data_IF_214179911673
#
_entry.id   IF_214179911673
#
_cell.length_a   1.000
_cell.length_b   1.000
_cell.length_c   1.000
_cell.angle_alpha   90.00
_cell.angle_beta   90.00
_cell.angle_gamma   90.00
#
_symmetry.space_group_name_H-M   'P 1'
#
loop_
_entity.id
_entity.type
_entity.pdbx_description
1 polymer ?
#
# COMPACT_ATOMS: atom_id res chain seq x y z
N UNK A 1 -40.52 5.95 -65.89
CA UNK A 1 -38.96 5.15 -66.08
C UNK A 1 -37.96 5.93 -64.91
N UNK A 2 -37.84 5.17 -63.33
CA UNK A 2 -36.98 3.96 -63.20
C UNK A 2 -35.65 4.55 -63.17
N UNK A 3 -34.88 4.46 -61.98
CA UNK A 3 -35.16 4.19 -60.71
C UNK A 3 -33.76 3.44 -60.23
N UNK A 4 -33.91 3.19 -59.20
CA UNK A 4 -32.50 2.83 -57.72
C UNK A 4 -31.72 3.53 -58.09
N UNK A 5 -31.01 3.98 -56.57
CA UNK A 5 -30.76 3.72 -55.58
C UNK A 5 -29.00 3.09 -55.44
N UNK A 6 -28.47 4.01 -54.47
CA UNK A 6 -27.42 3.33 -53.93
C UNK A 6 -26.70 4.44 -52.78
N UNK A 7 -26.49 4.45 -51.70
CA UNK A 7 -25.45 4.89 -50.21
C UNK A 7 -24.07 3.57 -50.82
N UNK A 8 -22.98 3.98 -50.71
CA UNK A 8 -22.26 4.64 -49.63
C UNK A 8 -21.66 5.93 -50.03
N UNK A 9 -20.20 6.16 -49.30
CA UNK A 9 -19.40 5.90 -47.94
C UNK A 9 -18.96 6.99 -47.03
N UNK A 10 -18.44 6.72 -46.18
CA UNK A 10 -17.59 7.61 -45.14
C UNK A 10 -17.78 9.03 -45.18
N UNK A 11 -17.16 9.45 -43.53
CA UNK A 11 -16.32 8.75 -42.70
C UNK A 11 -15.77 9.75 -41.64
N UNK A 12 -16.90 9.99 -40.70
CA UNK A 12 -15.93 10.55 -39.47
C UNK A 12 -16.63 10.53 -38.19
N UNK A 13 -16.01 8.92 -37.54
CA UNK A 13 -16.10 8.33 -36.36
C UNK A 13 -16.46 9.17 -34.91
N UNK A 14 -16.97 9.90 -34.99
CA UNK A 14 -17.41 10.53 -33.79
C UNK A 14 -16.54 9.92 -32.25
N UNK A 15 -15.72 10.35 -31.90
CA UNK A 15 -15.40 10.29 -30.43
C UNK A 15 -16.03 10.25 -29.19
N UNK A 16 -17.10 9.39 -29.05
CA UNK A 16 -17.84 9.04 -28.09
C UNK A 16 -17.13 8.64 -27.31
N UNK A 17 -16.69 9.23 -26.00
CA UNK A 17 -16.14 8.38 -24.76
C UNK A 17 -17.40 7.65 -24.37
N UNK A 18 -17.27 5.92 -24.32
CA UNK A 18 -17.66 4.83 -23.74
C UNK A 18 -18.33 5.35 -22.21
N UNK A 19 -19.83 6.11 -22.59
CA UNK A 19 -20.66 6.54 -21.69
C UNK A 19 -20.83 5.73 -20.28
N UNK A 20 -20.91 4.31 -20.65
CA UNK A 20 -21.58 3.32 -19.52
C UNK A 20 -20.14 2.48 -19.50
N UNK A 21 -19.33 1.85 -18.48
CA UNK A 21 -18.69 0.65 -17.95
C UNK A 21 -19.81 -0.33 -17.49
N UNK A 22 -19.28 -1.52 -17.33
CA UNK A 22 -19.38 -2.71 -17.05
C UNK A 22 -19.39 -2.84 -15.38
N UNK A 23 -19.60 -3.54 -14.56
CA UNK A 23 -19.22 -3.89 -13.52
C UNK A 23 -17.77 -4.36 -13.16
N UNK A 24 -17.15 -5.39 -14.46
CA UNK A 24 -15.82 -5.57 -14.38
C UNK A 24 -14.99 -4.57 -14.89
N UNK A 25 -15.21 -3.43 -16.24
CA UNK A 25 -14.75 -2.90 -16.10
C UNK A 25 -14.47 -1.17 -15.28
N UNK A 26 -15.60 -1.41 -14.32
CA UNK A 26 -15.65 -0.32 -13.47
C UNK A 26 -14.81 -1.30 -12.08
N UNK A 27 -14.33 -2.24 -11.96
CA UNK A 27 -14.21 -2.54 -10.62
C UNK A 27 -12.22 -2.46 -10.91
N UNK A 28 -12.38 -3.08 -12.52
CA UNK A 28 -10.83 -2.87 -12.93
C UNK A 28 -10.30 -1.13 -12.68
N UNK A 29 -11.26 -0.35 -13.39
CA UNK A 29 -10.99 1.03 -13.61
C UNK A 29 -10.93 1.37 -11.73
N UNK A 30 -11.00 1.12 -10.86
CA UNK A 30 -11.21 1.49 -9.37
C UNK A 30 -10.45 0.91 -8.54
N UNK A 31 -9.44 -0.34 -9.12
CA UNK A 31 -8.86 -0.99 -8.28
C UNK A 31 -9.33 -1.96 -7.28
N UNK A 32 -10.45 -2.67 -7.48
CA UNK A 32 -11.13 -3.46 -6.55
C UNK A 32 -11.94 -4.64 -7.43
N UNK A 33 -12.61 -5.63 -6.33
CA UNK A 33 -13.27 -6.76 -6.60
C UNK A 33 -14.46 -6.20 -7.37
N UNK A 34 -15.45 -6.43 -8.22
CA UNK A 34 -16.71 -6.61 -8.43
C UNK A 34 -17.80 -6.63 -6.99
N UNK A 35 -17.83 -7.07 -6.30
CA UNK A 35 -18.64 -6.83 -4.73
C UNK A 35 -18.64 -5.63 -3.83
N UNK A 36 -17.47 -4.66 -4.44
CA UNK A 36 -16.95 -3.38 -4.10
C UNK A 36 -17.56 -2.36 -4.68
N UNK A 37 -17.66 -2.65 -5.84
CA UNK A 37 -18.37 -1.72 -7.05
C UNK A 37 -19.72 -1.99 -6.38
N UNK A 38 -20.59 -3.31 -5.96
CA UNK A 38 -21.97 -2.95 -5.92
C UNK A 38 -21.94 -2.82 -4.68
N UNK A 39 -21.22 -2.83 -3.57
CA UNK A 39 -20.96 -1.81 -2.55
C UNK A 39 -20.95 -0.60 -2.03
N UNK A 40 -20.53 -0.08 -3.46
CA UNK A 40 -20.23 1.41 -3.60
C UNK A 40 -22.17 1.37 -4.30
N UNK A 41 -22.63 0.99 -5.05
CA UNK A 41 -24.21 1.24 -5.49
C UNK A 41 -25.13 1.11 -4.04
N UNK A 42 -25.23 -0.13 -3.18
CA UNK A 42 -25.60 -0.02 -1.74
C UNK A 42 -25.21 1.48 -1.60
N UNK A 43 -24.52 2.27 -1.39
CA UNK A 43 -23.84 2.76 -0.22
C UNK A 43 -24.39 4.76 -0.87
N UNK A 44 -25.33 4.24 -2.30
CA UNK A 44 -24.70 5.90 -2.91
C UNK A 44 -24.10 6.71 -3.93
N UNK A 45 -23.00 5.72 -3.68
CA UNK A 45 -21.64 6.10 -4.19
C UNK A 45 -21.69 5.97 -5.48
N UNK A 46 -22.25 5.20 -6.52
CA UNK A 46 -22.26 5.06 -7.92
C UNK A 46 -23.80 4.92 -8.06
N UNK A 47 -24.35 4.99 -9.36
CA UNK A 47 -26.01 4.60 -9.80
C UNK A 47 -25.29 3.57 -10.18
N UNK A 48 -26.21 2.45 -10.34
CA UNK A 48 -26.44 1.71 -11.51
C UNK A 48 -27.82 1.27 -12.21
N UNK A 49 -27.11 1.28 -13.65
CA UNK A 49 -28.40 1.52 -14.52
C UNK A 49 -28.72 -0.14 -15.20
N UNK A 50 -29.53 -0.94 -15.31
CA UNK A 50 -29.78 -2.19 -15.92
C UNK A 50 -29.45 -2.10 -17.65
N UNK A 51 -28.90 -2.62 -18.16
CA UNK A 51 -28.80 -2.84 -19.23
C UNK A 51 -29.84 -3.42 -19.99
N UNK A 52 -30.88 -2.91 -20.58
CA UNK A 52 -32.13 -3.29 -21.37
C UNK A 52 -32.00 -4.61 -22.20
N UNK A 53 -31.37 -5.07 -22.72
CA UNK A 53 -30.76 -6.33 -23.47
C UNK A 53 -29.51 -6.94 -23.15
N UNK A 54 -28.39 -6.84 -22.24
CA UNK A 54 -27.90 -7.90 -21.49
C UNK A 54 -27.87 -8.09 -19.95
N UNK A 55 -27.45 -9.16 -19.15
CA UNK A 55 -27.66 -9.54 -18.05
C UNK A 55 -26.19 -8.82 -17.63
N UNK A 56 -26.56 -7.43 -16.29
CA UNK A 56 -25.64 -6.87 -15.71
C UNK A 56 -25.69 -5.21 -15.74
N UNK A 57 -25.16 -4.50 -14.28
CA UNK A 57 -25.30 -3.14 -14.39
C UNK A 57 -24.47 -2.59 -14.98
N UNK A 58 -24.57 -1.56 -15.54
CA UNK A 58 -23.68 -0.14 -16.29
C UNK A 58 -23.59 0.17 -15.32
N UNK A 59 -22.59 1.32 -15.37
CA UNK A 59 -22.18 2.83 -14.44
C UNK A 59 -21.58 4.01 -15.24
N UNK A 60 -21.49 4.71 -14.95
CA UNK A 60 -21.67 5.92 -15.70
C UNK A 60 -20.50 6.42 -15.90
N UNK A 61 -19.42 6.41 -16.52
CA UNK A 61 -17.90 6.68 -16.82
C UNK A 61 -17.62 7.75 -15.80
N UNK A 62 -18.32 9.18 -16.50
CA UNK A 62 -18.08 9.99 -15.24
C UNK A 62 -17.75 9.72 -14.21
N UNK A 63 -18.88 9.63 -13.62
CA UNK A 63 -18.76 9.09 -12.50
C UNK A 63 -18.57 8.15 -11.76
N UNK A 64 -18.01 7.41 -12.23
CA UNK A 64 -16.60 6.13 -12.29
C UNK A 64 -15.41 6.85 -11.76
N UNK A 65 -15.01 8.00 -12.89
CA UNK A 65 -14.26 9.04 -12.87
C UNK A 65 -14.12 9.65 -11.72
N UNK A 66 -14.76 10.47 -11.75
CA UNK A 66 -15.21 11.58 -9.97
C UNK A 66 -15.04 10.37 -8.75
N UNK A 67 -15.87 9.31 -9.04
CA UNK A 67 -15.36 8.44 -7.62
C UNK A 67 -13.66 7.98 -7.46
N UNK A 68 -13.37 7.84 -8.78
CA UNK A 68 -11.65 7.73 -8.39
C UNK A 68 -10.99 8.29 -8.56
N UNK A 69 -11.62 9.90 -8.74
CA UNK A 69 -10.70 10.84 -7.83
C UNK A 69 -11.52 10.71 -6.35
N UNK A 70 -12.24 11.35 -6.12
CA UNK A 70 -12.10 11.03 -4.71
C UNK A 70 -11.70 10.16 -3.80
N UNK A 71 -11.60 8.77 -4.60
CA UNK A 71 -10.99 7.44 -3.86
C UNK A 71 -9.49 7.64 -3.87
N UNK A 72 -8.22 8.28 -4.99
CA UNK A 72 -7.56 8.17 -5.37
C UNK A 72 -6.77 8.39 -4.17
N UNK A 73 -7.45 9.59 -3.35
CA UNK A 73 -6.92 10.51 -1.98
C UNK A 73 -7.16 9.75 -0.77
N UNK A 74 -8.05 8.96 -0.57
CA UNK A 74 -9.03 8.09 0.54
C UNK A 74 -9.09 6.40 0.24
N UNK A 75 -8.10 5.75 -0.38
CA UNK A 75 -8.14 4.20 -0.22
C UNK A 75 -6.55 3.71 -0.45
N UNK A 76 -6.28 3.00 0.69
CA UNK A 76 -6.34 1.92 0.58
C UNK A 76 -7.94 1.24 1.37
N UNK A 77 -8.21 -0.18 0.78
CA UNK A 77 -9.62 -0.71 1.37
C UNK A 77 -9.08 -1.42 2.64
N UNK A 78 -7.90 -1.76 2.95
CA UNK A 78 -7.47 -2.21 3.38
C UNK A 78 -6.60 -2.11 5.25
N UNK A 79 -7.41 -1.80 5.99
CA UNK A 79 -6.40 -1.11 7.06
C UNK A 79 -5.36 -0.29 7.26
N UNK A 80 -6.03 0.99 6.65
CA UNK A 80 -4.68 1.42 5.47
C UNK A 80 -3.38 2.30 7.12
N UNK A 81 -2.78 1.26 6.89
CA UNK A 81 -1.35 2.25 7.52
C UNK A 81 -0.74 3.44 6.23
N UNK A 82 -0.64 4.39 6.85
CA UNK A 82 -0.59 5.23 5.78
C UNK A 82 1.05 4.73 5.52
N UNK A 83 0.90 4.90 4.11
CA UNK A 83 2.23 4.45 2.97
C UNK A 83 3.20 5.05 3.04
N UNK A 84 3.98 4.89 4.48
CA UNK A 84 5.56 5.90 4.73
C UNK A 84 6.04 5.55 3.39
N UNK A 85 6.16 5.84 2.89
CA UNK A 85 7.57 5.94 1.59
C UNK A 85 9.04 6.02 2.35
N UNK A 86 9.20 5.10 2.52
CA UNK A 86 10.53 5.13 3.53
C UNK A 86 11.96 4.72 2.26
N UNK A 87 12.94 5.62 2.32
CA UNK A 87 14.00 5.20 1.64
C UNK A 87 15.35 4.40 2.74
N UNK A 88 14.78 3.75 3.35
CA UNK A 88 15.54 2.66 4.15
C UNK A 88 15.98 1.18 3.96
N UNK A 89 14.85 0.19 3.40
CA UNK A 89 14.69 -0.86 3.15
C UNK A 89 13.70 -1.16 1.82
N UNK A 90 14.53 -1.74 0.84
CA UNK A 90 13.92 -2.39 -0.21
C UNK A 90 14.17 -3.74 -0.34
N UNK A 91 12.65 -4.72 -0.40
CA UNK A 91 12.68 -6.13 -0.54
C UNK A 91 12.07 -6.04 -2.06
N UNK A 92 12.96 -6.36 -2.95
CA UNK A 92 12.69 -6.75 -4.52
C UNK A 92 13.33 -7.67 -5.13
N UNK A 93 13.37 -8.44 -5.87
CA UNK A 93 13.64 -9.58 -6.36
C UNK A 93 14.43 -10.85 -6.47
N UNK A 94 13.91 -11.22 -4.36
CA UNK A 94 14.39 -12.19 -3.80
C UNK A 94 16.05 -11.62 -2.85
N UNK A 95 16.28 -10.13 -3.05
CA UNK A 95 17.31 -9.61 -2.80
C UNK A 95 16.69 -8.57 -1.19
N UNK A 96 17.28 -8.18 -0.24
CA UNK A 96 17.29 -7.29 0.79
C UNK A 96 18.29 -6.09 0.36
N UNK A 97 17.35 -4.79 0.65
CA UNK A 97 18.70 -3.66 0.28
C UNK A 97 17.95 -2.85 0.95
N UNK A 98 19.24 -2.23 1.91
CA UNK A 98 19.15 -1.30 3.09
C UNK A 98 19.96 0.05 2.50
N UNK A 99 18.70 1.37 2.03
CA UNK A 99 19.28 2.78 1.19
C UNK A 99 19.67 2.50 0.24
N UNK A 100 19.71 1.20 -0.24
CA UNK A 100 19.95 1.55 -2.16
C UNK A 100 21.08 0.24 -2.25
N UNK A 101 21.90 -0.10 -1.41
CA UNK A 101 22.49 -1.23 -1.30
C UNK A 101 22.31 -2.70 -1.02
N UNK A 102 22.56 -3.45 -1.03
CA UNK A 102 22.55 -5.01 -1.05
C UNK A 102 23.33 -5.20 0.41
N UNK A 103 22.09 -6.26 0.92
CA UNK A 103 22.60 -6.51 2.73
C UNK A 103 23.92 -7.22 2.74
N UNK A 104 24.12 -8.44 1.05
CA UNK A 104 24.98 -9.08 1.15
C UNK A 104 26.64 -8.43 1.17
N UNK A 105 26.02 -7.07 0.53
CA UNK A 105 27.78 -6.11 0.45
C UNK A 105 27.91 -5.78 1.70
N UNK A 106 26.86 -6.28 2.91
CA UNK A 106 27.15 -5.36 4.77
C UNK A 106 27.31 -6.28 5.19
N UNK A 107 27.94 -7.77 5.11
CA UNK A 107 28.08 -9.20 6.24
C UNK A 107 29.36 -8.63 6.70
N UNK A 108 30.78 -8.23 6.02
CA UNK A 108 31.71 -8.05 6.44
C UNK A 108 31.77 -6.62 8.14
N UNK A 109 30.60 -5.84 7.62
CA UNK A 109 30.66 -4.45 8.79
C UNK A 109 30.11 -4.83 9.57
N UNK A 110 30.52 -4.65 10.97
CA UNK A 110 29.75 -4.63 12.44
C UNK A 110 28.60 -3.89 12.31
N UNK A 111 27.39 -4.57 13.07
CA UNK A 111 26.31 -3.92 13.61
C UNK A 111 26.18 -2.64 13.90
N UNK A 112 26.30 -2.37 14.59
CA UNK A 112 26.69 -0.81 14.89
C UNK A 112 27.67 0.41 13.72
N UNK A 113 27.97 -0.41 12.82
CA UNK A 113 28.13 0.41 12.03
C UNK A 113 27.06 0.79 10.61
N UNK A 114 26.34 -0.61 10.08
CA UNK A 114 25.56 -0.49 9.55
C UNK A 114 24.23 0.26 10.64
N UNK A 115 23.86 -0.02 11.83
CA UNK A 115 22.86 0.75 12.19
C UNK A 115 23.52 2.31 12.08
N UNK A 116 24.56 2.41 12.29
CA UNK A 116 25.07 4.31 12.53
C UNK A 116 24.56 4.49 11.06
N UNK A 117 24.65 3.86 9.67
CA UNK A 117 25.06 4.52 8.54
C UNK A 117 23.48 4.08 8.42
N UNK A 118 22.13 3.20 8.71
CA UNK A 118 20.88 3.42 8.62
C UNK A 118 20.63 4.49 9.05
N UNK A 119 20.78 5.07 10.42
CA UNK A 119 20.20 6.48 10.91
C UNK A 119 21.20 7.55 10.43
N UNK A 120 22.35 7.64 10.05
CA UNK A 120 23.08 9.04 9.42
C UNK A 120 23.40 9.17 8.15
N UNK A 121 23.04 7.95 7.51
CA UNK A 121 23.68 7.77 5.86
C UNK A 121 25.02 7.55 5.62
N UNK A 122 25.87 7.44 6.55
CA UNK A 122 27.02 8.09 6.61
C UNK A 122 27.86 6.29 6.86
N UNK A 123 28.43 5.57 6.15
CA UNK A 123 29.05 4.28 6.49
C UNK A 123 30.38 4.31 6.96
N UNK A 124 30.93 4.76 8.70
CA UNK A 124 32.18 4.21 8.82
C UNK A 124 31.91 3.22 9.72
N UNK A 125 33.43 2.81 10.46
CA UNK A 125 33.73 1.89 11.25
C UNK A 125 33.19 2.44 12.25
N UNK A 126 32.32 1.86 13.24
CA UNK A 126 31.70 2.53 14.77
C UNK A 126 32.08 1.74 15.86
N UNK A 127 32.95 2.20 17.24
CA UNK A 127 33.16 0.91 18.05
C UNK A 127 31.37 0.28 18.76
N UNK A 128 31.39 -0.83 19.16
CA UNK A 128 30.65 -1.52 19.78
C UNK A 128 29.36 -0.55 20.98
N UNK A 129 28.27 -1.08 20.82
CA UNK A 129 28.01 -0.08 22.14
C UNK A 129 28.00 -0.26 23.24
N UNK A 130 28.52 1.03 23.81
CA UNK A 130 28.46 0.88 25.13
C UNK A 130 27.36 0.65 26.04
N UNK A 131 27.51 -0.23 26.96
CA UNK A 131 26.33 -0.73 27.88
C UNK A 131 26.69 0.64 29.48
N UNK A 132 26.13 1.53 29.18
CA UNK A 132 26.18 1.96 30.55
C UNK A 132 25.72 0.93 31.74
N UNK A 133 26.51 1.16 32.74
CA UNK A 133 26.63 0.40 33.81
C UNK A 133 24.92 1.06 34.70
N UNK A 134 24.79 2.11 35.08
CA UNK A 134 23.17 2.44 35.28
C UNK A 134 22.17 2.05 34.44
N UNK A 135 22.35 1.48 33.16
CA UNK A 135 20.99 1.34 32.74
C UNK A 135 20.71 -0.49 32.85
N UNK A 136 22.36 -0.60 33.12
CA UNK A 136 22.37 -2.08 33.53
C UNK A 136 21.73 -2.85 35.03
N UNK A 137 22.28 -1.86 35.65
CA UNK A 137 21.73 -1.48 37.48
C UNK A 137 20.01 -1.08 37.55
N UNK A 138 19.70 -0.53 36.76
CA UNK A 138 18.04 -0.29 36.32
C UNK A 138 17.59 -1.63 35.74
N UNK A 139 18.16 -2.34 34.57
CA UNK A 139 17.48 -3.53 34.30
C UNK A 139 17.27 -4.48 34.73
N UNK A 140 18.46 -4.94 36.01
CA UNK A 140 18.27 -5.61 36.75
C UNK A 140 17.73 -5.67 37.97
N UNK A 141 17.05 -4.76 38.74
CA UNK A 141 16.30 -3.97 39.50
C UNK A 141 14.76 -4.35 38.94
N UNK A 142 14.80 -3.82 37.80
CA UNK A 142 13.52 -3.65 36.59
C UNK A 142 12.85 -5.54 36.43
N UNK A 143 13.97 -6.04 36.20
CA UNK A 143 12.93 -7.27 36.24
C UNK A 143 13.71 -8.17 37.46
N UNK A 144 14.33 -7.89 38.38
CA UNK A 144 13.57 -8.45 39.82
C UNK A 144 12.35 -8.53 40.52
N UNK A 145 11.69 -7.12 39.92
CA UNK A 145 10.08 -7.42 40.31
C UNK A 145 9.46 -7.98 39.56
N UNK A 146 9.62 -8.83 38.36
CA UNK A 146 8.76 -9.93 37.79
C UNK A 146 9.07 -10.97 38.20
N UNK A 147 7.46 -11.78 38.09
CA UNK A 147 7.61 -13.36 38.24
C UNK A 147 8.59 -13.94 37.50
N UNK A 148 9.28 -15.26 37.95
CA UNK A 148 10.13 -16.21 37.30
C UNK A 148 9.78 -16.70 36.23
N UNK A 149 8.47 -16.46 35.84
CA UNK A 149 7.47 -17.17 34.77
C UNK A 149 7.44 -15.75 33.37
N UNK A 150 8.01 -14.56 34.05
CA UNK A 150 7.83 -13.54 32.73
C UNK A 150 8.62 -13.92 31.57
N UNK A 151 7.92 -13.75 30.49
CA UNK A 151 9.01 -13.73 29.27
C UNK A 151 9.96 -12.97 28.98
N UNK A 152 10.93 -13.34 27.92
CA UNK A 152 12.01 -12.18 27.45
C UNK A 152 11.31 -10.90 26.95
N UNK A 153 10.03 -10.76 26.44
CA UNK A 153 9.99 -10.01 25.28
C UNK A 153 8.87 -8.91 26.67
N UNK A 154 8.73 -9.66 28.01
CA UNK A 154 7.83 -8.75 28.99
C UNK A 154 8.80 -8.05 29.67
N UNK A 155 10.21 -8.85 29.71
CA UNK A 155 11.33 -8.33 30.42
C UNK A 155 11.75 -7.05 29.64
N UNK A 156 11.95 -7.12 28.15
CA UNK A 156 12.66 -6.37 27.69
C UNK A 156 11.91 -5.18 27.52
N UNK A 157 9.85 -5.48 27.23
CA UNK A 157 9.24 -4.40 27.74
C UNK A 157 9.39 -3.47 28.94
N UNK A 158 9.52 -3.86 30.47
CA UNK A 158 9.69 -3.41 31.08
C UNK A 158 10.89 -2.39 31.69
N UNK A 159 11.89 -3.12 31.25
CA UNK A 159 13.39 -2.43 30.99
C UNK A 159 13.11 -0.97 30.12
N UNK A 160 13.06 -1.24 28.95
CA UNK A 160 12.30 0.05 28.28
C UNK A 160 11.63 0.92 28.29
N UNK A 161 10.55 0.87 29.27
CA UNK A 161 9.90 1.57 29.89
C UNK A 161 9.92 2.02 31.23
N UNK A 162 11.30 1.68 31.59
CA UNK A 162 11.68 2.30 32.95
C UNK A 162 12.63 2.73 32.89
N UNK A 163 13.30 2.69 31.99
CA UNK A 163 15.29 4.04 31.11
C UNK A 163 14.27 5.03 30.92
#
# INVERSE_FOLDING_TARGET
>A
MAGRSTVPEGGSEQDYPHDYLTTAQTAQRLGVKPETVYAYVSRGLLTSERAVRRRGSRFATAEVEALAKRIGGRRDPNGSIERIHTHLTLLADDHLYYRGRDVAELVDHRLESVAHWLWRAELVDVAPFEVSPDLTDLARRTVALLPDSARLTDRIRMIVAAA
#
